data_IF_946950767495
#
_entry.id   IF_946950767495
#
_cell.length_a   1.000
_cell.length_b   1.000
_cell.length_c   1.000
_cell.angle_alpha   90.00
_cell.angle_beta   90.00
_cell.angle_gamma   90.00
#
_symmetry.space_group_name_H-M   'P 1'
#
loop_
_entity.id
_entity.type
_entity.pdbx_description
1 polymer ?
#
# COMPACT_ATOMS: atom_id res chain seq x y z
N UNK A 1 72.97 -52.63 -58.77
CA UNK A 1 71.38 -51.98 -59.45
C UNK A 1 70.59 -51.64 -58.57
N UNK A 2 70.61 -50.67 -58.14
CA UNK A 2 69.62 -50.34 -57.08
C UNK A 2 68.59 -49.58 -57.94
N UNK A 3 67.60 -49.56 -57.47
CA UNK A 3 66.23 -48.57 -58.05
C UNK A 3 65.76 -48.04 -57.18
N UNK A 4 65.74 -46.51 -57.64
CA UNK A 4 65.66 -45.47 -56.56
C UNK A 4 64.43 -45.02 -57.04
N UNK A 5 62.96 -45.69 -55.86
CA UNK A 5 61.83 -44.82 -56.12
C UNK A 5 61.60 -43.62 -55.42
N UNK A 6 61.38 -42.70 -55.86
CA UNK A 6 61.28 -41.52 -55.48
C UNK A 6 59.30 -40.94 -55.21
N UNK A 7 59.43 -41.10 -54.12
CA UNK A 7 57.63 -40.61 -53.73
C UNK A 7 57.55 -39.43 -53.29
N UNK A 8 56.78 -38.47 -54.23
CA UNK A 8 56.24 -37.26 -54.21
C UNK A 8 54.88 -37.18 -53.30
N UNK A 9 55.39 -36.61 -51.96
CA UNK A 9 54.18 -35.97 -51.07
C UNK A 9 53.45 -34.86 -51.40
N UNK A 10 52.37 -34.99 -51.97
CA UNK A 10 51.56 -34.03 -52.09
C UNK A 10 50.84 -33.01 -50.96
N UNK A 11 50.96 -32.51 -50.72
CA UNK A 11 50.51 -31.85 -49.07
C UNK A 11 49.38 -31.08 -49.56
N UNK A 12 48.52 -31.73 -49.29
CA UNK A 12 47.08 -31.18 -49.13
C UNK A 12 46.87 -30.28 -48.49
N UNK A 13 46.99 -28.75 -48.48
CA UNK A 13 46.50 -27.80 -47.75
C UNK A 13 44.74 -28.03 -47.33
N UNK A 14 44.16 -28.47 -46.61
CA UNK A 14 42.91 -28.49 -46.21
C UNK A 14 42.79 -27.04 -45.35
N UNK A 15 41.79 -26.27 -46.06
CA UNK A 15 41.60 -24.98 -45.34
C UNK A 15 40.24 -25.74 -44.37
N UNK A 16 40.76 -25.30 -43.53
CA UNK A 16 39.60 -25.05 -41.67
C UNK A 16 38.80 -23.95 -42.38
N UNK A 17 37.12 -24.38 -42.86
CA UNK A 17 36.44 -23.36 -42.78
C UNK A 17 35.87 -23.59 -41.13
N UNK A 18 36.59 -22.47 -40.58
CA UNK A 18 35.73 -21.90 -38.97
C UNK A 18 34.53 -21.61 -39.26
N UNK A 19 33.52 -22.19 -39.04
CA UNK A 19 32.08 -22.59 -38.56
C UNK A 19 31.93 -21.31 -37.58
N UNK A 20 31.43 -20.10 -38.08
CA UNK A 20 31.38 -19.11 -36.95
C UNK A 20 30.28 -19.47 -36.30
N UNK A 21 30.11 -20.00 -35.20
CA UNK A 21 29.16 -20.73 -34.31
C UNK A 21 28.43 -19.46 -33.95
N UNK A 22 27.69 -18.81 -34.61
CA UNK A 22 26.21 -17.35 -34.13
C UNK A 22 26.39 -18.17 -32.47
N UNK A 23 27.32 -17.33 -31.64
CA UNK A 23 26.40 -17.11 -30.27
C UNK A 23 25.42 -16.89 -30.33
N UNK A 24 23.90 -17.67 -30.16
CA UNK A 24 23.32 -16.88 -30.08
C UNK A 24 22.96 -16.48 -28.58
N UNK A 25 22.97 -14.95 -28.46
CA UNK A 25 23.07 -14.32 -27.49
C UNK A 25 21.72 -15.27 -26.87
N UNK A 26 22.12 -15.61 -25.56
CA UNK A 26 21.07 -15.81 -24.42
C UNK A 26 20.75 -14.49 -23.59
N UNK A 27 19.67 -14.23 -24.16
CA UNK A 27 18.36 -13.25 -23.78
C UNK A 27 18.61 -13.48 -22.75
N UNK A 28 19.32 -12.77 -21.34
CA UNK A 28 18.62 -13.08 -20.19
C UNK A 28 17.14 -12.18 -20.33
N UNK A 29 16.50 -14.12 -19.58
CA UNK A 29 15.05 -13.19 -19.71
C UNK A 29 15.06 -12.20 -18.16
N UNK A 30 15.05 -11.31 -18.20
CA UNK A 30 14.37 -10.37 -16.90
C UNK A 30 14.01 -11.06 -16.18
N UNK A 31 14.39 -11.14 -14.90
CA UNK A 31 13.44 -11.88 -13.78
C UNK A 31 12.16 -10.73 -13.83
N UNK A 32 10.76 -10.85 -13.31
CA UNK A 32 9.65 -10.57 -13.46
C UNK A 32 9.02 -10.68 -12.29
N UNK A 33 8.87 -10.00 -11.46
CA UNK A 33 8.30 -9.59 -9.76
C UNK A 33 6.39 -9.56 -10.30
N UNK A 34 5.78 -10.09 -9.17
CA UNK A 34 4.45 -9.91 -9.64
C UNK A 34 4.04 -10.50 -8.32
N UNK A 35 3.49 -9.01 -7.46
CA UNK A 35 3.18 -8.54 -5.80
C UNK A 35 1.79 -8.23 -6.27
N UNK A 36 0.93 -8.38 -5.10
CA UNK A 36 0.05 -8.34 -4.58
C UNK A 36 -0.58 -7.34 -3.19
N UNK A 37 -1.37 -5.60 -4.14
CA UNK A 37 -1.41 -4.80 -3.15
C UNK A 37 -2.97 -4.46 -2.86
N UNK A 38 -2.95 -5.01 -1.47
CA UNK A 38 -4.34 -5.05 -0.91
C UNK A 38 -4.28 -3.45 0.08
N UNK A 39 -5.98 -3.14 -0.45
CA UNK A 39 -6.30 -1.54 0.22
C UNK A 39 -7.71 -1.62 1.12
N UNK A 40 -7.57 -0.34 1.76
CA UNK A 40 -8.24 -0.50 3.19
C UNK A 40 -9.36 0.64 2.42
N UNK A 41 -9.44 0.68 0.92
CA UNK A 41 -10.47 1.75 0.26
C UNK A 41 -11.46 1.23 -0.60
N UNK A 42 -12.57 1.32 -0.90
CA UNK A 42 -13.40 1.03 -1.71
C UNK A 42 -12.76 1.08 -3.38
N UNK A 43 -13.51 0.51 -3.87
CA UNK A 43 -13.13 0.46 -5.59
C UNK A 43 -13.58 2.04 -6.20
N UNK A 44 -12.67 1.97 -7.08
CA UNK A 44 -13.05 3.51 -7.37
C UNK A 44 -13.21 4.57 -6.77
N UNK A 45 -12.19 4.14 -4.99
CA UNK A 45 -12.03 5.22 -4.22
C UNK A 45 -10.91 6.51 -4.81
N UNK A 46 -11.83 8.33 -4.85
CA UNK A 46 -10.77 9.09 -5.17
C UNK A 46 -9.18 9.20 -4.42
N UNK A 47 -8.65 9.74 -4.73
CA UNK A 47 -6.95 9.76 -4.30
C UNK A 47 -6.26 8.30 -3.86
N UNK A 48 -6.89 7.65 -3.11
CA UNK A 48 -6.38 6.62 -2.73
C UNK A 48 -6.75 5.21 -2.89
N UNK A 49 -7.36 5.05 -3.48
CA UNK A 49 -7.84 3.53 -4.44
C UNK A 49 -7.09 4.09 -5.73
N UNK A 50 -7.24 5.20 -6.34
CA UNK A 50 -6.95 5.35 -7.70
C UNK A 50 -5.38 5.62 -7.44
N UNK A 51 -4.83 5.91 -6.33
CA UNK A 51 -3.49 6.08 -6.48
C UNK A 51 -2.79 5.41 -6.34
N UNK A 52 -3.23 3.94 -5.45
CA UNK A 52 -2.57 2.98 -5.20
C UNK A 52 -2.42 2.21 -6.67
N UNK A 53 -3.42 2.16 -7.59
CA UNK A 53 -3.41 2.03 -9.05
C UNK A 53 -2.54 2.56 -9.44
N UNK A 54 -2.24 3.75 -9.51
CA UNK A 54 -1.62 4.67 -10.33
C UNK A 54 -0.01 4.83 -10.26
N UNK A 55 0.07 4.15 -8.80
CA UNK A 55 1.34 3.74 -8.10
C UNK A 55 1.92 2.75 -9.10
N UNK A 56 1.21 1.34 -9.08
CA UNK A 56 1.41 0.44 -9.71
C UNK A 56 1.55 0.25 -10.86
N UNK A 57 1.14 1.53 -11.68
CA UNK A 57 1.41 1.19 -13.22
C UNK A 57 2.67 2.49 -13.50
N UNK A 58 3.03 3.48 -12.50
CA UNK A 58 4.19 4.26 -12.89
C UNK A 58 5.39 3.07 -12.69
N UNK A 59 5.43 2.24 -11.19
CA UNK A 59 6.27 0.83 -11.26
C UNK A 59 6.42 0.53 -12.32
N UNK A 60 5.15 -0.14 -12.91
CA UNK A 60 5.41 -1.22 -14.18
C UNK A 60 6.17 -0.55 -15.02
N UNK A 61 6.08 0.34 -15.45
CA UNK A 61 6.32 1.33 -16.53
C UNK A 61 7.99 1.78 -15.96
N UNK A 62 8.18 2.29 -14.99
CA UNK A 62 9.75 2.48 -14.58
C UNK A 62 10.62 1.33 -14.16
N UNK A 63 9.70 -0.16 -13.88
CA UNK A 63 10.63 -1.39 -13.96
C UNK A 63 11.09 -1.52 -15.24
N UNK A 64 10.21 -1.19 -16.39
CA UNK A 64 9.93 -1.64 -17.85
C UNK A 64 9.43 -3.25 -17.63
N UNK A 65 7.86 -3.50 -16.82
CA UNK A 65 7.46 -4.54 -16.63
C UNK A 65 8.73 -5.40 -15.48
N UNK A 66 9.63 -4.91 -15.35
CA UNK A 66 10.32 -5.92 -14.38
C UNK A 66 8.93 -6.62 -12.99
N UNK A 67 8.59 -5.23 -12.36
CA UNK A 67 7.79 -5.49 -11.26
C UNK A 67 6.37 -5.32 -11.47
N UNK A 68 5.72 -5.92 -11.13
CA UNK A 68 3.89 -5.49 -11.75
C UNK A 68 3.10 -5.67 -10.32
N UNK A 69 2.58 -5.12 -10.00
CA UNK A 69 1.79 -4.83 -8.46
C UNK A 69 0.27 -5.06 -9.29
N UNK A 70 0.03 -6.02 -8.69
CA UNK A 70 -1.80 -6.11 -8.86
C UNK A 70 -2.49 -5.33 -7.75
N UNK A 71 -3.20 -4.26 -7.79
CA UNK A 71 -3.99 -3.65 -6.52
C UNK A 71 -5.09 -4.58 -6.40
N UNK A 72 -5.69 -4.51 -5.26
CA UNK A 72 -7.02 -4.87 -4.49
C UNK A 72 -7.71 -4.32 -3.62
N UNK A 73 -8.76 -4.15 -3.78
CA UNK A 73 -9.88 -2.81 -3.22
C UNK A 73 -10.25 -3.56 -1.75
N UNK A 74 -10.55 -3.00 -0.89
CA UNK A 74 -11.04 -3.63 0.67
C UNK A 74 -11.78 -4.44 0.68
N UNK A 75 -11.50 -5.56 0.95
CA UNK A 75 -12.50 -6.96 0.49
C UNK A 75 -12.74 -7.61 -0.69
N UNK A 76 -11.77 -7.35 -1.32
CA UNK A 76 -11.55 -8.15 -2.77
C UNK A 76 -10.99 -9.47 -2.28
N UNK A 77 -9.58 -9.10 -1.72
CA UNK A 77 -8.61 -10.60 -1.54
C UNK A 77 -9.00 -11.06 -0.53
N UNK A 78 -8.85 -9.76 0.99
CA UNK A 78 -8.88 -9.64 2.45
C UNK A 78 -9.66 -9.28 2.77
N UNK A 79 -10.34 -9.17 3.90
CA UNK A 79 -11.04 -7.90 4.52
C UNK A 79 -9.91 -6.60 4.78
N UNK A 80 -10.90 -5.60 4.70
CA UNK A 80 -10.62 -4.20 4.31
C UNK A 80 -9.49 -4.05 5.83
N UNK A 81 -9.99 -4.28 7.13
CA UNK A 81 -9.46 -4.10 8.41
C UNK A 81 -8.25 -5.28 8.52
N UNK A 82 -8.19 -6.41 7.62
CA UNK A 82 -7.59 -7.21 7.93
C UNK A 82 -5.64 -7.01 7.08
N UNK A 83 -5.59 -5.90 6.39
CA UNK A 83 -4.77 -5.32 5.41
C UNK A 83 -3.33 -5.46 6.46
N UNK A 84 -3.36 -5.28 7.52
CA UNK A 84 -2.33 -5.27 8.21
C UNK A 84 -1.28 -6.38 8.61
N UNK A 85 -2.60 -7.44 8.86
CA UNK A 85 -2.20 -8.88 9.39
C UNK A 85 -1.67 -9.16 8.02
N UNK A 86 -2.54 -9.69 7.17
CA UNK A 86 -2.45 -10.08 5.51
C UNK A 86 -0.64 -9.43 5.32
N UNK A 87 0.08 -8.29 5.26
CA UNK A 87 0.90 -7.73 5.19
C UNK A 87 2.25 -8.20 5.92
N UNK A 88 1.92 -8.50 7.01
CA UNK A 88 2.91 -8.41 8.40
C UNK A 88 3.23 -10.31 8.19
N UNK A 89 2.22 -11.10 8.04
CA UNK A 89 2.43 -12.59 7.89
C UNK A 89 2.48 -13.12 6.15
N UNK A 90 2.89 -12.07 5.69
CA UNK A 90 3.69 -12.07 4.36
C UNK A 90 2.31 -12.84 3.56
N UNK A 91 1.58 -13.18 3.32
CA UNK A 91 0.30 -13.36 2.72
C UNK A 91 -0.17 -12.61 1.63
N UNK A 92 0.77 -11.45 1.35
CA UNK A 92 0.43 -10.90 0.14
C UNK A 92 1.88 -9.52 0.81
N UNK A 93 2.17 -9.46 -0.51
CA UNK A 93 3.97 -8.39 -0.50
C UNK A 93 3.88 -6.98 -0.20
N UNK A 94 2.03 -5.99 -0.27
CA UNK A 94 2.51 -4.92 -0.21
C UNK A 94 0.70 -4.44 0.57
N UNK A 95 0.37 -3.57 1.35
CA UNK A 95 -0.87 -2.89 1.64
C UNK A 95 -0.47 -1.42 1.65
N UNK A 96 -2.37 -0.87 1.75
CA UNK A 96 -2.26 0.80 1.51
C UNK A 96 -3.89 0.83 2.31
N UNK A 97 -2.91 1.66 3.67
CA UNK A 97 -4.35 2.03 4.57
C UNK A 97 -3.68 2.86 5.29
N UNK A 98 -4.82 3.17 6.49
CA UNK A 98 -4.40 4.42 7.42
C UNK A 98 -3.84 3.94 8.83
N UNK A 99 -2.85 3.92 9.08
CA UNK A 99 -2.44 3.59 10.50
C UNK A 99 -3.30 3.56 11.62
N UNK A 100 -4.34 4.46 11.90
CA UNK A 100 -4.94 4.15 12.77
C UNK A 100 -6.56 3.01 12.53
N UNK A 101 -6.79 2.09 11.57
CA UNK A 101 -7.17 1.27 11.39
C UNK A 101 -6.58 0.16 12.54
N UNK A 102 -5.30 0.05 12.43
CA UNK A 102 -4.65 -1.06 13.45
C UNK A 102 -4.15 -0.75 14.67
N UNK A 103 -4.79 0.54 15.50
CA UNK A 103 -4.65 0.69 16.69
C UNK A 103 -4.84 0.38 18.20
N UNK A 104 -6.13 -1.11 17.64
CA UNK A 104 -5.86 -2.19 18.42
C UNK A 104 -4.20 -3.32 18.74
N UNK A 105 -3.59 -3.16 17.64
CA UNK A 105 -2.29 -3.79 17.77
C UNK A 105 -1.25 -3.04 18.10
N UNK A 106 -1.04 -1.57 17.72
CA UNK A 106 -0.02 -1.16 17.77
C UNK A 106 -0.66 0.58 18.33
N UNK A 107 -1.12 0.93 19.46
CA UNK A 107 -1.90 2.16 20.01
C UNK A 107 -0.87 3.37 19.25
N UNK A 108 0.43 3.66 18.83
CA UNK A 108 1.20 4.49 18.58
C UNK A 108 1.02 4.99 17.12
N UNK A 109 0.51 3.81 16.47
CA UNK A 109 0.09 4.08 14.65
C UNK A 109 -0.47 5.44 14.53
N UNK A 110 -1.55 5.76 15.37
CA UNK A 110 -2.65 6.33 15.34
C UNK A 110 -2.01 7.67 15.00
N UNK A 111 -0.98 8.13 15.52
CA UNK A 111 0.01 9.37 15.68
C UNK A 111 0.36 9.76 14.10
N UNK A 112 0.60 8.69 13.29
CA UNK A 112 1.14 8.34 11.93
C UNK A 112 0.20 9.00 11.00
N UNK A 113 -1.48 9.32 11.34
CA UNK A 113 -2.38 9.16 10.38
C UNK A 113 -3.18 10.47 11.29
N UNK A 114 -4.19 10.92 11.62
CA UNK A 114 -5.00 11.84 12.16
C UNK A 114 -5.34 12.15 13.55
N UNK A 115 -4.57 13.30 14.35
CA UNK A 115 -4.56 13.44 15.77
C UNK A 115 -5.57 15.47 15.81
N UNK A 116 -6.70 15.02 16.03
CA UNK A 116 -7.87 16.55 16.40
C UNK A 116 -6.99 17.08 16.72
N UNK A 117 -7.27 18.65 15.71
CA UNK A 117 -6.18 19.68 16.35
C UNK A 117 -4.82 19.66 15.87
N UNK A 118 -4.15 18.31 15.58
CA UNK A 118 -3.18 18.11 15.22
C UNK A 118 -2.20 18.88 13.89
N UNK A 119 -1.14 18.29 13.19
CA UNK A 119 -0.42 18.93 12.20
C UNK A 119 -1.16 18.95 10.92
N UNK A 120 -1.29 19.77 10.32
CA UNK A 120 -1.41 20.19 9.08
C UNK A 120 -1.30 19.01 8.13
N UNK A 121 -1.49 18.54 6.63
CA UNK A 121 -0.62 17.99 5.33
C UNK A 121 1.03 18.15 5.27
N UNK A 122 1.31 19.51 5.57
CA UNK A 122 2.54 20.40 5.36
C UNK A 122 3.36 20.28 6.62
N UNK A 123 2.69 20.03 8.00
CA UNK A 123 3.22 19.92 8.96
C UNK A 123 3.86 18.81 9.00
N UNK A 124 2.95 17.68 8.95
CA UNK A 124 2.71 16.12 9.11
C UNK A 124 3.51 15.52 8.00
N UNK A 125 4.07 16.32 6.61
CA UNK A 125 5.34 15.52 5.60
C UNK A 125 6.54 16.26 6.85
N UNK A 126 6.63 17.70 7.06
CA UNK A 126 7.68 18.17 7.37
C UNK A 126 8.34 17.18 8.63
N UNK A 127 7.81 16.77 9.67
CA UNK A 127 7.39 15.84 10.69
C UNK A 127 8.43 14.98 10.30
N UNK A 128 7.75 14.11 9.31
CA UNK A 128 7.89 12.93 8.80
C UNK A 128 9.26 12.71 7.96
N UNK A 129 9.65 13.48 7.20
CA UNK A 129 10.56 13.55 6.57
C UNK A 129 11.55 14.33 6.83
N UNK A 130 11.85 15.16 7.73
CA UNK A 130 12.78 16.29 8.26
C UNK A 130 12.42 16.10 9.84
N UNK A 131 11.88 15.76 10.36
CA UNK A 131 11.84 15.64 12.35
C UNK A 131 11.55 14.11 12.85
N UNK A 132 12.25 12.94 12.25
CA UNK A 132 12.20 11.59 12.37
C UNK A 132 11.29 10.85 12.78
N UNK A 133 10.14 11.86 12.43
CA UNK A 133 8.93 10.84 12.38
C UNK A 133 8.58 9.64 11.17
N UNK A 134 9.08 9.54 10.47
CA UNK A 134 9.61 8.31 9.29
C UNK A 134 10.06 7.29 9.99
N UNK A 135 11.57 7.52 10.55
CA UNK A 135 12.41 6.74 11.30
C UNK A 135 11.20 6.03 12.66
N UNK A 136 10.33 7.00 12.99
CA UNK A 136 9.84 6.40 14.68
C UNK A 136 8.48 5.51 13.91
N UNK A 137 7.98 5.81 12.56
CA UNK A 137 7.26 5.16 12.68
C UNK A 137 7.68 3.38 11.76
N UNK A 138 8.93 3.84 11.33
CA UNK A 138 9.59 2.56 11.07
C UNK A 138 10.29 1.31 12.49
N UNK A 139 10.46 2.19 12.89
CA UNK A 139 10.58 1.85 14.35
C UNK A 139 9.35 1.11 15.06
N UNK A 140 8.25 1.53 15.01
CA UNK A 140 7.08 0.48 15.94
C UNK A 140 6.43 -0.76 14.89
N UNK A 141 6.90 -0.61 13.45
CA UNK A 141 6.20 -1.39 12.28
C UNK A 141 7.56 -2.35 12.16
N UNK A 142 8.65 -2.56 12.64
CA UNK A 142 9.67 -3.62 12.70
C UNK A 142 9.44 -4.71 13.37
N UNK A 143 8.78 -4.56 14.64
CA UNK A 143 8.28 -6.04 15.09
C UNK A 143 7.29 -6.93 14.53
N UNK A 144 6.86 -6.53 13.31
CA UNK A 144 5.43 -6.93 12.84
C UNK A 144 5.86 -7.70 11.34
N UNK A 145 7.03 -6.98 11.58
CA UNK A 145 7.88 -7.23 9.73
C UNK A 145 7.15 -6.59 8.60
N UNK A 146 7.32 -5.02 8.67
CA UNK A 146 7.05 -4.30 8.15
C UNK A 146 7.93 -3.30 8.00
N UNK A 147 7.89 -2.85 6.64
CA UNK A 147 8.25 -1.38 6.43
C UNK A 147 7.12 -0.09 5.65
N UNK A 148 7.42 0.96 6.03
CA UNK A 148 6.10 2.04 6.13
C UNK A 148 6.81 2.98 5.23
N UNK A 149 5.67 3.21 4.67
CA UNK A 149 5.82 4.18 3.90
C UNK A 149 4.66 5.38 3.75
N UNK A 150 5.01 6.63 3.69
CA UNK A 150 3.90 7.80 3.61
C UNK A 150 3.10 7.77 2.26
N UNK A 151 1.86 7.52 1.42
CA UNK A 151 1.77 7.79 0.12
C UNK A 151 1.05 8.74 -0.30
N UNK A 152 -0.42 9.31 0.63
CA UNK A 152 -0.90 10.23 0.56
C UNK A 152 -1.59 10.97 2.02
N UNK A 153 -2.19 12.12 1.76
CA UNK A 153 -2.63 12.57 2.95
C UNK A 153 -4.04 13.38 2.07
N UNK A 154 -5.20 13.54 3.16
CA UNK A 154 -6.55 13.47 3.03
C UNK A 154 -6.25 15.17 2.90
N UNK A 155 -5.37 16.31 3.77
CA UNK A 155 -5.97 17.22 4.05
C UNK A 155 -6.55 17.35 5.68
N UNK A 156 -7.32 18.51 5.52
CA UNK A 156 -7.66 19.06 6.62
C UNK A 156 -9.19 18.13 6.78
N UNK A 157 -10.04 17.59 7.62
CA UNK A 157 -11.33 17.17 7.45
C UNK A 157 -11.56 17.65 8.51
N UNK A 158 -13.36 17.90 8.08
CA UNK A 158 -14.40 18.32 9.25
C UNK A 158 -14.95 16.76 10.10
N UNK A 159 -15.13 17.05 11.40
CA UNK A 159 -15.57 16.55 12.31
C UNK A 159 -16.08 15.54 11.81
N UNK A 160 -16.89 15.44 10.99
CA UNK A 160 -18.05 14.20 10.61
C UNK A 160 -19.55 14.39 9.97
N UNK A 161 -20.13 14.13 9.80
CA UNK A 161 -21.51 13.59 8.74
C UNK A 161 -22.45 13.11 9.67
N UNK A 162 -23.75 13.86 9.98
CA UNK A 162 -24.54 13.62 10.93
C UNK A 162 -26.23 13.73 10.49
N UNK A 163 -27.16 12.51 10.70
CA UNK A 163 -28.34 13.09 10.39
C UNK A 163 -29.21 13.68 11.05
N UNK A 164 -28.64 14.30 11.99
CA UNK A 164 -28.98 15.75 12.88
C UNK A 164 -28.04 16.36 12.98
N UNK A 165 -28.49 17.62 13.58
CA UNK A 165 -27.54 19.28 13.74
C UNK A 165 -26.68 18.57 14.74
N UNK A 166 -25.54 19.20 15.21
CA UNK A 166 -25.27 19.32 16.65
C UNK A 166 -25.23 20.42 17.36
N UNK A 167 -24.95 20.94 18.06
CA UNK A 167 -25.89 22.27 18.34
C UNK A 167 -24.73 22.21 19.36
N UNK A 168 -24.54 21.05 20.76
CA UNK A 168 -24.03 20.90 21.94
C UNK A 168 -23.32 19.72 22.07
N UNK A 169 -22.07 19.78 23.18
CA UNK A 169 -21.98 18.22 23.66
C UNK A 169 -23.47 17.19 24.22
N UNK A 170 -24.70 17.88 24.18
CA UNK A 170 -25.31 17.16 24.84
C UNK A 170 -26.11 16.59 23.77
N UNK A 171 -26.14 17.00 22.11
CA UNK A 171 -26.38 16.21 21.23
C UNK A 171 -25.33 14.93 20.46
N UNK A 172 -24.28 15.18 21.00
CA UNK A 172 -23.56 13.67 20.96
C UNK A 172 -23.52 12.63 21.97
N UNK A 173 -24.07 13.06 22.94
CA UNK A 173 -24.53 11.61 24.39
C UNK A 173 -25.23 10.40 22.94
N UNK A 174 -24.63 9.39 23.47
CA UNK A 174 -25.54 8.27 23.35
C UNK A 174 -25.16 7.82 21.32
N UNK A 175 -24.94 9.10 20.63
CA UNK A 175 -24.87 9.11 19.06
C UNK A 175 -23.70 7.84 18.81
N UNK A 176 -24.12 6.94 17.76
CA UNK A 176 -23.58 5.52 16.98
C UNK A 176 -22.62 6.26 16.21
N UNK A 177 -21.11 6.70 16.17
CA UNK A 177 -20.40 7.24 15.21
C UNK A 177 -19.54 6.26 14.78
N UNK A 178 -19.32 6.07 13.44
CA UNK A 178 -18.18 5.50 12.61
C UNK A 178 -17.11 6.50 12.65
N UNK A 179 -16.21 6.27 13.13
CA UNK A 179 -15.05 6.96 14.06
C UNK A 179 -13.86 6.40 14.16
N UNK A 180 -12.73 6.06 13.63
CA UNK A 180 -11.24 5.95 13.64
C UNK A 180 -10.65 6.23 14.70
N UNK A 181 -9.26 5.71 15.02
CA UNK A 181 -8.68 6.22 15.93
C UNK A 181 -8.59 7.41 17.37
N UNK A 182 -7.71 8.16 17.24
CA UNK A 182 -7.75 9.09 18.41
C UNK A 182 -9.63 10.33 18.18
N UNK A 183 -9.51 10.39 16.95
CA UNK A 183 -11.14 11.09 16.72
C UNK A 183 -11.87 10.45 17.74
N UNK A 184 -12.18 9.10 17.42
CA UNK A 184 -13.04 7.96 18.07
C UNK A 184 -13.01 8.24 19.63
N UNK A 185 -12.02 8.13 20.25
CA UNK A 185 -11.42 9.07 21.83
C UNK A 185 -11.94 9.84 22.08
N UNK A 186 -11.82 10.88 21.74
CA UNK A 186 -12.16 12.27 21.51
C UNK A 186 -13.53 11.99 21.68
N UNK A 187 -14.37 11.30 21.00
CA UNK A 187 -16.03 11.30 21.00
C UNK A 187 -16.68 10.80 21.59
N UNK A 188 -15.80 9.93 22.23
CA UNK A 188 -15.98 8.78 23.03
C UNK A 188 -16.49 9.69 24.33
N UNK A 189 -15.41 10.21 24.90
CA UNK A 189 -15.11 11.19 26.00
C UNK A 189 -16.13 11.87 26.30
N UNK A 190 -16.76 12.77 24.81
CA UNK A 190 -17.71 13.33 24.88
C UNK A 190 -19.00 12.67 25.13
N UNK A 191 -19.25 11.36 25.24
CA UNK A 191 -20.52 10.88 25.78
C UNK A 191 -21.07 10.02 24.40
N UNK A 192 -20.41 10.11 23.40
CA UNK A 192 -20.47 9.47 22.33
C UNK A 192 -20.45 7.86 21.98
N UNK A 193 -21.02 6.95 21.06
CA UNK A 193 -20.46 5.83 21.32
C UNK A 193 -19.62 5.54 20.11
N UNK A 194 -19.02 4.84 19.50
CA UNK A 194 -17.78 4.60 18.16
C UNK A 194 -18.12 3.45 17.78
N UNK A 195 -17.96 3.42 16.22
CA UNK A 195 -17.44 1.91 16.11
C UNK A 195 -16.86 2.04 14.47
N UNK A 196 -15.73 1.31 14.23
CA UNK A 196 -14.71 1.07 14.01
C UNK A 196 -15.32 0.24 12.53
N UNK A 197 -15.46 0.28 11.31
CA UNK A 197 -16.32 -0.48 10.19
C UNK A 197 -15.48 0.06 8.49
N UNK A 198 -15.06 -0.82 7.88
CA UNK A 198 -14.35 -0.58 6.21
C UNK A 198 -15.08 0.44 5.71
N UNK A 199 -14.50 1.72 4.60
CA UNK A 199 -15.49 2.17 4.13
C UNK A 199 -16.44 1.65 3.56
N UNK A 200 -16.43 0.85 2.61
CA UNK A 200 -17.43 0.41 2.10
C UNK A 200 -18.58 -0.29 3.10
N UNK A 201 -18.42 -0.56 3.98
CA UNK A 201 -19.81 -0.49 5.20
C UNK A 201 -20.69 0.47 5.15
N UNK A 202 -20.23 2.00 5.19
CA UNK A 202 -20.70 3.27 5.64
C UNK A 202 -22.46 3.39 5.57
N UNK A 203 -21.98 3.66 4.08
CA UNK A 203 -23.54 3.43 3.27
C UNK A 203 -24.65 3.04 4.06
N UNK A 204 -24.54 1.74 4.00
CA UNK A 204 -25.35 0.85 4.13
C UNK A 204 -25.98 0.57 6.04
N UNK A 205 -24.69 0.76 6.80
CA UNK A 205 -24.88 1.08 8.32
C UNK A 205 -25.61 2.47 8.91
N UNK A 206 -25.07 4.07 8.04
CA UNK A 206 -26.16 4.91 7.84
C UNK A 206 -27.90 4.47 7.43
N UNK A 207 -27.85 4.04 6.36
CA UNK A 207 -28.96 3.56 5.87
C UNK A 207 -29.88 2.86 6.78
N UNK A 208 -29.80 1.73 7.46
CA UNK A 208 -29.87 1.07 8.03
C UNK A 208 -30.10 1.41 9.47
N UNK A 209 -29.62 2.52 9.94
CA UNK A 209 -29.52 3.18 10.91
C UNK A 209 -28.27 2.18 12.22
N UNK A 210 -27.73 1.57 11.78
CA UNK A 210 -26.51 0.81 12.49
C UNK A 210 -25.55 1.54 13.31
N UNK A 211 -25.73 2.95 12.06
CA UNK A 211 -24.64 4.60 12.97
C UNK A 211 -25.76 5.24 12.82
N UNK A 212 -25.60 6.63 13.47
CA UNK A 212 -26.27 7.85 13.46
C UNK A 212 -25.12 8.83 12.75
N UNK A 213 -24.13 8.74 12.41
CA UNK A 213 -23.00 9.75 12.06
C UNK A 213 -21.42 9.20 12.08
N UNK A 214 -21.01 9.16 10.58
CA UNK A 214 -19.13 8.71 10.37
C UNK A 214 -18.64 9.88 10.27
N UNK A 215 -17.68 9.86 10.28
CA UNK A 215 -16.28 10.35 9.86
C UNK A 215 -15.84 10.08 8.86
N UNK A 216 -15.79 10.66 7.41
CA UNK A 216 -15.02 10.18 6.51
C UNK A 216 -13.96 11.68 5.49
N UNK A 217 -13.42 10.80 4.89
CA UNK A 217 -12.50 11.84 3.89
C UNK A 217 -13.89 12.88 3.38
N UNK A 218 -13.40 13.94 3.25
CA UNK A 218 -13.79 15.59 2.61
C UNK A 218 -14.23 15.83 1.31
N UNK A 219 -15.03 16.27 0.81
CA UNK A 219 -14.92 16.98 -0.42
C UNK A 219 -13.69 18.39 -0.89
#
# INVERSE_FOLDING_TARGET
>A
FFLLLVIFFITACSDKVETIQNNASSSTSMEVFRWKMVTTWPSNFPIFQEGAERFADEVRVMSNGRLNINVYAGGELVPALQVFDAVSQGTVEMGHGSPYYWAGTIPEAQFFSSVPFGMTAKGMNAWLYNGGGLLLWQQIYEPFNLMVFPMGNTGVQMGGWFKKKINSLNDIKGLRMRIPGLGGKVFKEAGGNTVLMAGSEIYTALERGAIDATEWVSP
#
